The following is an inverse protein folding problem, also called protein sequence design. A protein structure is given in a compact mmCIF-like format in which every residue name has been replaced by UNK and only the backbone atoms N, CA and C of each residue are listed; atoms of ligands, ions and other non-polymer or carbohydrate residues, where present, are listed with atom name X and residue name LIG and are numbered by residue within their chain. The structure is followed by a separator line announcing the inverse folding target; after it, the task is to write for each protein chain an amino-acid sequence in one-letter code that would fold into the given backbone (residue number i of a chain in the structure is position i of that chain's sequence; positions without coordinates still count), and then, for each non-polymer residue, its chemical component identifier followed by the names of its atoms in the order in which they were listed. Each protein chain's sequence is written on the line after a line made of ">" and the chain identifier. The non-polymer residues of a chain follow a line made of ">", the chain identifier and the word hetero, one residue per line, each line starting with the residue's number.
data_IF_564698389527
#
_entry.id   IF_564698389527
#
_cell.length_a   1.000
_cell.length_b   1.000
_cell.length_c   1.000
_cell.angle_alpha   90.00
_cell.angle_beta   90.00
_cell.angle_gamma   90.00
#
_symmetry.space_group_name_H-M   'P 1'
#
loop_
_entity.id
_entity.type
_entity.pdbx_description
1 polymer ?
#
# COMPACT_ATOMS: atom_id res chain seq x y z
N UNK A 1 0.03 -11.50 19.82
CA UNK A 1 0.24 -9.87 19.00
C UNK A 1 -0.39 -9.08 18.48
N UNK A 2 -0.20 -8.08 18.46
CA UNK A 2 -1.19 -6.69 17.60
C UNK A 2 -0.51 -5.93 17.12
N UNK A 3 -1.05 -5.32 16.19
CA UNK A 3 -0.78 -4.21 15.04
C UNK A 3 -1.31 -3.12 15.16
N UNK A 4 -0.59 -1.72 15.46
CA UNK A 4 -1.35 -0.48 15.28
C UNK A 4 -0.87 -0.08 13.75
N UNK A 5 -1.97 0.25 12.54
CA UNK A 5 -1.93 0.50 10.85
C UNK A 5 -2.43 2.02 11.16
N UNK A 6 -1.35 3.05 10.49
CA UNK A 6 -1.30 4.33 10.36
C UNK A 6 -1.30 3.67 8.57
N UNK A 7 -2.69 4.48 7.52
CA UNK A 7 -2.57 4.02 6.39
C UNK A 7 -2.86 5.92 6.02
N UNK A 8 -1.91 6.36 4.69
CA UNK A 8 -2.37 8.03 4.01
C UNK A 8 -3.89 7.95 3.29
N UNK A 9 -4.29 7.13 2.92
CA UNK A 9 -5.37 7.37 2.01
C UNK A 9 -6.96 7.21 3.09
N UNK A 10 -7.67 8.05 2.45
CA UNK A 10 -8.73 7.58 3.39
C UNK A 10 -9.89 6.85 2.99
N UNK A 11 -9.70 6.37 1.39
CA UNK A 11 -10.65 5.52 0.78
C UNK A 11 -9.87 3.85 0.30
N UNK A 12 -8.85 4.23 -0.19
CA UNK A 12 -8.78 3.00 -0.60
C UNK A 12 -7.43 2.12 -0.21
N UNK A 13 -7.03 2.59 0.39
CA UNK A 13 -5.84 1.97 1.49
C UNK A 13 -7.01 0.86 2.63
N UNK A 14 -7.48 1.82 3.34
CA UNK A 14 -9.00 1.50 4.04
C UNK A 14 -9.67 0.41 3.90
N UNK A 15 -9.35 0.25 2.21
CA UNK A 15 -10.66 -1.40 2.04
C UNK A 15 -9.11 -1.98 1.64
N UNK A 16 -8.10 -1.84 1.05
CA UNK A 16 -7.21 -2.61 0.35
C UNK A 16 -6.05 -3.51 1.25
N UNK A 17 -5.44 -2.89 2.36
CA UNK A 17 -4.74 -3.43 3.26
C UNK A 17 -5.73 -4.12 4.30
N UNK A 18 -7.02 -4.00 4.74
CA UNK A 18 -7.68 -4.90 5.48
C UNK A 18 -8.29 -6.43 4.54
N UNK A 19 -8.41 -6.27 3.28
CA UNK A 19 -8.51 -7.11 2.48
C UNK A 19 -7.43 -8.09 2.06
N UNK A 20 -6.25 -7.37 1.79
CA UNK A 20 -5.41 -8.03 1.87
C UNK A 20 -4.64 -8.41 3.04
N UNK A 21 -4.71 -8.19 4.50
CA UNK A 21 -4.38 -8.82 5.70
C UNK A 21 -5.10 -10.12 6.02
N UNK A 22 -6.91 -9.89 5.61
CA UNK A 22 -7.05 -11.13 6.27
C UNK A 22 -7.17 -12.22 5.00
N UNK A 23 -6.45 -12.25 3.63
CA UNK A 23 -5.44 -13.26 3.59
C UNK A 23 -4.40 -13.52 3.51
N UNK A 24 -3.39 -12.70 3.79
CA UNK A 24 -1.87 -12.71 4.25
C UNK A 24 -2.25 -13.36 6.04
N UNK A 25 -2.89 -12.36 6.71
CA UNK A 25 -2.50 -12.76 8.38
C UNK A 25 -4.10 -13.01 8.63
N UNK A 26 -4.54 -14.07 8.45
CA UNK A 26 -6.33 -14.65 8.56
C UNK A 26 -6.15 -14.85 10.62
N UNK A 27 -5.19 -14.82 10.87
CA UNK A 27 -5.41 -15.23 12.43
C UNK A 27 -5.23 -13.32 13.21
N UNK A 28 -5.20 -12.78 12.37
CA UNK A 28 -5.36 -10.94 12.75
C UNK A 28 -6.86 -10.46 12.78
N UNK A 29 -7.28 -10.39 14.14
CA UNK A 29 -8.89 -9.64 13.69
C UNK A 29 -8.57 -7.95 13.67
N UNK A 30 -9.48 -7.38 13.18
CA UNK A 30 -9.93 -6.00 13.03
C UNK A 30 -10.43 -5.87 14.29
N UNK A 31 -10.12 -4.77 14.88
CA UNK A 31 -10.91 -3.79 16.23
C UNK A 31 -11.26 -2.66 15.58
N UNK A 32 -12.45 -2.34 16.25
CA UNK A 32 -13.09 -0.74 15.70
C UNK A 32 -12.23 0.51 16.50
N UNK A 33 -11.68 0.12 17.43
CA UNK A 33 -10.81 1.36 18.15
C UNK A 33 -9.38 0.67 19.10
N UNK A 34 -8.92 1.40 19.36
CA UNK A 34 -7.40 1.15 19.56
C UNK A 34 -7.50 0.63 20.91
N UNK A 35 -7.88 0.77 22.03
CA UNK A 35 -8.25 0.43 23.19
C UNK A 35 -8.66 -1.21 23.18
N UNK A 36 -9.76 -1.42 22.53
CA UNK A 36 -10.40 -2.69 22.39
C UNK A 36 -9.20 -3.89 21.95
N UNK A 37 -8.29 -3.48 21.46
CA UNK A 37 -6.93 -4.78 21.18
C UNK A 37 -6.84 -5.23 22.35
N UNK A 38 -6.55 -6.60 22.23
CA UNK A 38 -6.28 -7.57 23.01
C UNK A 38 -5.19 -8.42 22.28
N UNK A 39 -5.56 -9.58 21.99
CA UNK A 39 -4.53 -10.79 21.68
C UNK A 39 -4.84 -11.16 19.66
N UNK A 40 -4.32 -10.93 19.09
CA UNK A 40 -4.26 -11.02 17.48
C UNK A 40 -5.25 -10.29 17.29
N UNK A 41 -5.01 -8.99 17.50
CA UNK A 41 -5.56 -8.27 17.04
C UNK A 41 -4.85 -7.26 16.21
N UNK A 42 -5.98 -6.16 14.76
CA UNK A 42 -5.48 -5.03 14.36
C UNK A 42 -5.83 -4.02 14.32
N UNK A 43 -5.38 -2.83 14.82
CA UNK A 43 -6.43 -1.75 14.32
C UNK A 43 -5.64 -0.55 13.48
N UNK A 44 -6.71 -0.15 12.93
CA UNK A 44 -6.44 0.77 11.17
C UNK A 44 -6.81 1.97 10.56
N UNK A 45 -6.34 2.90 11.27
CA UNK A 45 -6.59 4.14 10.69
C UNK A 45 -6.48 5.06 9.88
N UNK A 46 -7.27 5.87 9.08
CA UNK A 46 -6.43 7.12 7.69
C UNK A 46 -6.54 8.36 8.79
N UNK A 47 -4.27 8.39 7.88
CA UNK A 47 -3.82 9.68 8.20
C UNK A 47 -4.49 10.95 7.34
N UNK A 48 -5.36 10.80 6.60
CA UNK A 48 -6.56 11.85 5.40
C UNK A 48 -5.62 12.37 4.84
N UNK A 49 -4.35 11.81 4.31
CA UNK A 49 -3.37 12.81 3.22
C UNK A 49 -2.57 13.23 3.86
N UNK A 50 -1.51 14.10 2.93
CA UNK A 50 -0.52 15.08 3.58
C UNK A 50 -0.92 16.57 3.92
N UNK A 51 -0.79 17.30 4.55
CA UNK A 51 0.27 16.85 5.58
C UNK A 51 0.07 16.33 7.18
N UNK A 52 -1.19 16.14 7.19
CA UNK A 52 -2.23 15.87 8.28
C UNK A 52 -1.18 14.45 8.67
N UNK A 53 -0.63 13.34 8.12
CA UNK A 53 -0.49 12.44 8.57
C UNK A 53 0.88 12.42 9.51
N UNK A 54 1.34 14.04 9.82
CA UNK A 54 2.41 14.03 10.56
C UNK A 54 1.58 13.92 12.41
N UNK A 55 0.30 14.49 12.23
CA UNK A 55 -0.22 15.13 13.60
C UNK A 55 -0.49 13.00 13.95
N UNK A 56 -0.97 12.66 12.71
CA UNK A 56 -1.53 11.44 13.07
C UNK A 56 -0.85 10.26 13.31
N UNK A 57 0.87 10.62 12.90
CA UNK A 57 2.05 9.99 13.41
C UNK A 57 1.71 10.15 15.07
N UNK A 58 1.88 11.53 15.78
CA UNK A 58 2.23 11.57 16.72
C UNK A 58 0.89 10.98 17.95
N UNK A 59 0.10 11.39 17.16
CA UNK A 59 -1.42 10.67 17.95
C UNK A 59 -1.47 9.59 17.84
N UNK A 60 -1.04 8.29 16.92
CA UNK A 60 -0.78 7.72 16.54
C UNK A 60 -0.19 6.66 18.13
N UNK A 61 1.22 7.25 18.10
CA UNK A 61 2.05 7.10 19.06
C UNK A 61 1.59 7.34 20.86
N UNK A 62 0.57 8.13 20.83
CA UNK A 62 -0.15 8.48 21.99
C UNK A 62 -0.75 7.31 22.65
N UNK A 63 -1.43 7.14 21.41
CA UNK A 63 -3.05 5.98 21.64
C UNK A 63 -2.09 4.45 22.02
N UNK A 64 -0.80 4.32 21.06
CA UNK A 64 0.29 3.17 21.34
C UNK A 64 0.63 3.22 22.89
N UNK A 65 1.04 4.04 23.25
CA UNK A 65 1.40 4.18 24.30
C UNK A 65 0.90 4.04 25.47
N UNK A 66 -0.52 4.54 25.60
CA UNK A 66 -1.61 4.33 26.03
C UNK A 66 -2.42 3.11 26.63
N UNK A 67 -2.41 1.92 25.53
CA UNK A 67 -2.65 1.05 25.45
C UNK A 67 -1.72 0.21 25.65
N UNK A 68 -0.95 0.62 25.59
CA UNK A 68 0.61 -0.58 26.00
C UNK A 68 0.70 -1.96 25.59
N UNK A 69 -0.59 -2.20 24.04
CA UNK A 69 -0.69 -3.51 23.92
C UNK A 69 -0.34 -3.53 22.63
N UNK A 70 0.65 -3.05 21.84
CA UNK A 70 0.43 -2.94 20.21
C UNK A 70 2.07 -3.51 20.52
N UNK A 71 2.77 -4.59 19.30
CA UNK A 71 4.40 -4.64 19.34
C UNK A 71 4.36 -4.39 18.08
N UNK A 72 3.64 -3.66 16.75
CA UNK A 72 4.06 -2.82 15.74
C UNK A 72 2.92 -1.76 15.23
N UNK A 73 3.69 -0.49 15.34
CA UNK A 73 3.59 0.54 14.55
C UNK A 73 3.62 0.48 13.11
N UNK A 74 2.72 0.12 12.36
CA UNK A 74 2.98 0.20 10.52
C UNK A 74 2.37 1.27 10.33
N UNK A 75 3.39 2.18 9.50
CA UNK A 75 2.83 3.48 8.73
C UNK A 75 3.23 3.11 7.36
N UNK A 76 1.82 2.98 6.25
CA UNK A 76 1.73 3.24 5.36
C UNK A 76 1.79 4.23 4.32
N UNK A 77 2.89 4.84 3.32
CA UNK A 77 2.45 5.91 2.79
C UNK A 77 2.69 5.83 1.28
N UNK A 78 2.31 6.72 0.99
CA UNK A 78 2.60 7.14 -0.86
C UNK A 78 3.72 7.52 -1.18
N UNK A 79 4.76 7.31 -1.79
CA UNK A 79 6.09 8.02 -1.98
C UNK A 79 5.63 9.59 -2.82
N UNK A 80 4.60 9.68 -3.18
CA UNK A 80 4.35 10.27 -4.58
C UNK A 80 5.79 11.06 -5.35
N UNK A 81 5.92 12.09 -5.53
CA UNK A 81 7.02 13.14 -6.18
C UNK A 81 8.29 12.52 -5.50
N UNK A 82 8.89 12.18 -4.13
CA UNK A 82 9.89 12.03 -3.45
C UNK A 82 9.91 10.49 -4.42
N UNK A 83 10.93 10.25 -3.53
CA UNK A 83 11.89 8.69 -3.65
C UNK A 83 11.37 7.85 -2.54
N UNK A 84 11.90 6.62 -2.32
CA UNK A 84 11.25 6.14 -0.78
C UNK A 84 12.38 6.39 -0.26
N UNK A 85 13.40 6.47 -0.34
CA UNK A 85 14.86 6.63 0.74
C UNK A 85 14.66 8.29 1.59
N UNK A 86 14.10 9.67 0.19
CA UNK A 86 13.77 10.32 1.13
C UNK A 86 12.78 10.95 2.26
N UNK A 87 11.69 9.97 1.48
CA UNK A 87 10.50 10.10 2.39
C UNK A 87 10.75 9.18 4.23
N UNK A 88 11.25 7.70 4.15
CA UNK A 88 12.25 7.48 5.41
C UNK A 88 12.76 8.37 5.90
N UNK A 89 13.75 9.05 5.54
CA UNK A 89 14.49 9.90 6.14
C UNK A 89 13.59 11.27 6.83
N UNK A 90 12.96 11.54 6.01
CA UNK A 90 11.88 12.86 6.43
C UNK A 90 10.81 12.32 7.57
N UNK A 91 10.68 11.47 7.66
CA UNK A 91 9.65 10.45 8.62
C UNK A 91 10.89 9.75 9.98
N UNK A 92 11.37 9.55 9.88
CA UNK A 92 12.67 9.24 11.11
C UNK A 92 13.07 10.63 12.01
N UNK A 93 13.28 11.47 10.82
CA UNK A 93 13.81 12.55 11.65
C UNK A 93 12.87 13.77 11.84
N UNK A 94 11.84 13.67 11.43
CA UNK A 94 10.29 13.73 12.48
C UNK A 94 9.99 13.22 13.64
N UNK A 95 10.31 11.86 13.52
CA UNK A 95 9.89 11.57 15.11
C UNK A 95 10.90 11.85 16.02
N UNK A 96 12.50 11.92 15.39
CA UNK A 96 13.74 12.04 16.10
C UNK A 96 13.01 13.92 16.88
N UNK A 97 13.24 14.70 15.77
CA UNK A 97 13.05 16.44 16.05
C UNK A 97 11.86 16.29 17.36
N UNK A 98 10.38 15.52 17.02
CA UNK A 98 9.47 15.94 17.85
C UNK A 98 9.95 14.76 18.86
N UNK A 99 10.78 14.54 19.54
CA UNK A 99 11.17 13.32 20.46
C UNK A 99 9.94 12.55 20.60
N UNK A 100 9.30 11.98 19.47
CA UNK A 100 8.14 10.96 19.93
C UNK A 100 8.55 9.54 20.07
N UNK A 101 8.19 9.09 21.31
CA UNK A 101 8.75 7.81 21.35
C UNK A 101 7.83 6.59 21.39
N UNK A 102 8.00 5.50 20.86
CA UNK A 102 7.25 4.28 21.55
C UNK A 102 7.89 3.79 22.38
N UNK A 103 7.23 2.89 23.42
CA UNK A 103 7.92 1.93 24.53
C UNK A 103 8.62 0.75 23.85
N UNK A 104 7.51 -0.20 24.02
CA UNK A 104 7.85 -1.51 23.80
C UNK A 104 6.69 -2.10 22.23
N UNK A 105 6.94 -1.01 21.42
CA UNK A 105 6.20 -1.07 19.84
C UNK A 105 7.71 -0.80 18.68
N UNK A 106 7.51 -1.66 18.09
CA UNK A 106 8.53 -1.61 16.85
C UNK A 106 7.72 -0.71 15.94
N UNK A 107 8.27 0.03 15.32
CA UNK A 107 8.03 1.12 14.11
C UNK A 107 8.65 0.37 12.85
N UNK A 108 7.03 0.45 11.93
CA UNK A 108 7.73 0.08 10.91
C UNK A 108 7.15 1.00 9.98
N UNK A 109 8.09 1.38 8.59
CA UNK A 109 6.93 2.01 7.35
C UNK A 109 7.46 1.45 6.53
N UNK A 110 6.21 1.69 5.71
CA UNK A 110 6.02 0.57 4.79
C UNK A 110 5.24 1.91 3.91
N UNK A 111 6.42 2.37 2.37
CA UNK A 111 6.87 3.33 1.74
C UNK A 111 5.93 2.44 0.50
N UNK A 112 4.90 3.22 -0.76
CA UNK A 112 4.78 2.67 -1.90
C UNK A 112 5.76 3.30 -2.66
N UNK A 113 5.92 3.29 -3.74
CA UNK A 113 7.17 3.41 -4.51
C UNK A 113 6.64 4.23 -5.84
N UNK A 114 5.78 5.40 -5.81
CA UNK A 114 4.94 6.47 -6.44
C UNK A 114 3.84 6.22 -5.41
N UNK A 115 3.11 5.08 -5.87
CA UNK A 115 1.40 4.91 -4.88
C UNK A 115 1.06 3.64 -4.75
N UNK A 116 -0.28 3.46 -3.99
CA UNK A 116 -0.79 2.24 -4.41
C UNK A 116 -0.71 1.47 -5.97
N UNK A 117 -1.61 2.58 -6.20
CA UNK A 117 -1.67 2.09 -8.15
C UNK A 117 -0.62 1.56 -8.85
N UNK A 118 0.51 2.00 -8.67
CA UNK A 118 1.60 1.37 -8.77
C UNK A 118 1.41 -0.21 -8.37
N UNK A 119 1.88 -0.33 -7.21
CA UNK A 119 1.49 -1.97 -7.02
C UNK A 119 0.31 -2.60 -7.54
N UNK A 120 -0.97 -2.16 -7.85
CA UNK A 120 -1.60 -2.84 -8.54
C UNK A 120 -1.57 -2.85 -9.73
N UNK A 121 -0.54 -1.99 -10.69
CA UNK A 121 -0.24 -2.51 -12.27
C UNK A 121 0.73 -3.20 -12.22
N UNK A 122 0.93 -3.92 -10.92
CA UNK A 122 2.00 -5.13 -11.25
C UNK A 122 1.38 -6.27 -11.91
N UNK A 123 0.06 -6.39 -11.55
CA UNK A 123 -0.72 -7.72 -12.10
C UNK A 123 -0.67 -7.86 -13.78
N UNK A 124 0.28 -8.57 -14.11
CA UNK A 124 0.42 -8.71 -15.44
C UNK A 124 -1.03 -9.71 -16.01
N UNK A 125 -1.76 -10.04 -15.40
CA UNK A 125 -3.33 -11.02 -15.82
C UNK A 125 -4.50 -9.72 -16.05
N UNK A 126 -4.08 -8.61 -15.58
CA UNK A 126 -5.53 -7.56 -16.11
C UNK A 126 -5.12 -6.82 -17.63
N UNK A 127 -3.34 -6.85 -18.15
CA UNK A 127 -3.19 -6.96 -19.21
C UNK A 127 -4.04 -7.17 -20.35
N UNK A 128 -4.33 -6.28 -21.46
CA UNK A 128 -4.61 -6.64 -22.86
C UNK A 128 -3.76 -7.27 -22.95
N UNK A 129 -3.97 -8.40 -23.86
CA UNK A 129 -2.35 -8.50 -25.00
C UNK A 129 -2.55 -7.78 -26.18
N UNK A 130 -3.84 -7.56 -26.05
CA UNK A 130 -3.91 -6.29 -27.66
C UNK A 130 -4.71 -5.41 -26.88
N UNK A 131 -4.53 -3.98 -26.78
CA UNK A 131 -4.64 -2.65 -26.21
C UNK A 131 -5.29 -2.26 -27.62
N UNK A 132 -6.51 -2.20 -28.45
CA UNK A 132 -7.01 -1.10 -29.54
C UNK A 132 -7.57 -0.15 -28.92
N UNK A 133 -8.01 0.00 -28.32
CA UNK A 133 -8.57 1.50 -27.75
C UNK A 133 -6.78 2.83 -27.28
N UNK A 134 -7.53 3.75 -27.12
CA UNK A 134 -7.19 5.01 -26.34
C UNK A 134 -7.82 5.32 -25.49
N UNK A 135 -7.24 5.57 -24.05
CA UNK A 135 -5.97 5.91 -23.91
C UNK A 135 -4.85 4.52 -23.79
N UNK A 136 -5.04 3.63 -23.58
CA UNK A 136 -4.40 2.54 -23.04
C UNK A 136 -3.38 1.94 -24.11
N UNK A 137 -3.53 2.63 -25.89
CA UNK A 137 -2.78 2.01 -26.53
C UNK A 137 -1.48 2.91 -26.32
N UNK A 138 -1.67 4.08 -26.20
CA UNK A 138 -0.43 5.35 -25.89
C UNK A 138 0.08 5.16 -24.51
N UNK A 139 -0.15 4.73 -23.76
CA UNK A 139 -0.03 4.49 -22.44
C UNK A 139 0.97 3.07 -22.38
N UNK A 140 0.91 2.02 -23.10
CA UNK A 140 1.28 1.50 -23.22
C UNK A 140 2.63 1.28 -24.48
N UNK A 141 2.39 2.25 -25.34
CA UNK A 141 3.81 2.18 -25.83
C UNK A 141 4.51 3.36 -25.02
N UNK A 142 4.09 4.22 -24.36
CA UNK A 142 5.09 5.09 -23.73
C UNK A 142 5.75 3.74 -21.88
N UNK A 143 4.97 2.97 -21.84
CA UNK A 143 5.40 2.36 -20.86
C UNK A 143 4.65 0.92 -20.50
N UNK A 144 5.26 -0.19 -21.22
CA UNK A 144 4.55 -1.66 -21.04
C UNK A 144 4.75 -2.27 -19.38
N UNK A 145 3.43 -1.93 -18.61
CA UNK A 145 3.68 -2.62 -17.48
C UNK A 145 3.63 -4.07 -17.23
N UNK A 146 3.13 -4.75 -18.23
CA UNK A 146 3.42 -6.17 -18.45
C UNK A 146 4.68 -6.97 -18.15
N UNK A 147 5.15 -5.70 -18.95
CA UNK A 147 6.75 -6.52 -19.50
C UNK A 147 7.50 -5.64 -18.25
N UNK A 148 7.55 -4.54 -17.17
CA UNK A 148 8.46 -3.82 -16.80
C UNK A 148 7.87 -2.90 -15.64
N UNK A 149 9.16 -3.20 -14.75
CA UNK A 149 8.55 -2.84 -13.64
C UNK A 149 7.58 -1.72 -13.19
N UNK A 150 6.29 -2.00 -12.84
CA UNK A 150 5.97 -0.31 -12.80
C UNK A 150 6.30 0.32 -11.95
N UNK A 151 7.48 0.17 -10.61
CA UNK A 151 7.78 1.12 -9.98
C UNK A 151 8.67 1.88 -10.00
N UNK A 152 9.61 1.85 -11.57
CA UNK A 152 10.22 2.32 -12.53
C UNK A 152 9.64 2.87 -13.18
N UNK A 153 8.26 3.23 -13.50
CA UNK A 153 7.47 3.55 -14.52
C UNK A 153 7.55 5.10 -14.17
N UNK A 154 7.84 6.28 -14.74
CA UNK A 154 8.09 7.28 -15.29
C UNK A 154 6.34 7.88 -15.25
N UNK A 155 6.15 9.72 -15.50
CA UNK A 155 4.95 10.28 -15.82
C UNK A 155 4.94 10.53 -16.96
N UNK A 156 4.06 9.92 -17.86
CA UNK A 156 3.60 10.16 -18.99
C UNK A 156 2.86 11.92 -18.96
N UNK A 157 3.39 12.59 -20.08
CA UNK A 157 3.47 13.84 -20.38
C UNK A 157 2.82 14.77 -20.39
N UNK A 158 1.09 14.14 -20.27
CA UNK A 158 -0.38 15.13 -20.02
C UNK A 158 -1.11 15.14 -18.94
N UNK A 159 0.42 14.38 -17.79
CA UNK A 159 0.07 14.38 -16.40
C UNK A 159 0.74 15.46 -16.05
N UNK A 160 0.43 15.96 -14.28
CA UNK A 160 0.70 16.55 -13.30
C UNK A 160 2.17 15.73 -12.47
N UNK A 161 1.52 14.56 -12.21
CA UNK A 161 2.17 13.51 -10.85
C UNK A 161 2.51 11.88 -11.62
N UNK A 162 2.95 11.27 -11.31
CA UNK A 162 3.04 9.93 -11.32
C UNK A 162 1.73 9.65 -10.61
N UNK A 163 1.21 9.85 -9.66
CA UNK A 163 0.09 9.27 -8.68
C UNK A 163 -1.01 9.07 -10.11
N UNK A 164 -1.18 10.20 -10.54
CA UNK A 164 -2.33 10.66 -11.10
C UNK A 164 -2.52 9.62 -12.84
N UNK A 165 -1.45 9.63 -13.84
CA UNK A 165 -0.75 8.95 -14.20
C UNK A 165 -0.55 7.33 -13.99
N UNK A 166 -0.42 6.97 -13.23
CA UNK A 166 -0.53 5.74 -12.68
C UNK A 166 -1.93 4.91 -12.36
N UNK A 167 -2.61 6.03 -11.76
CA UNK A 167 -4.04 5.73 -11.31
C UNK A 167 -4.76 5.48 -13.17
N UNK A 168 -4.61 6.91 -13.84
CA UNK A 168 -5.12 6.79 -15.03
C UNK A 168 -4.65 5.60 -16.07
N UNK A 169 -3.74 5.26 -16.01
CA UNK A 169 -3.25 3.26 -16.82
C UNK A 169 -4.00 2.63 -15.82
N UNK A 170 -4.03 2.01 -14.79
CA UNK A 170 -4.90 1.42 -14.10
C UNK A 170 -6.17 1.22 -14.46
N UNK A 171 -6.93 2.40 -14.49
CA UNK A 171 -8.44 2.64 -15.04
C UNK A 171 -8.33 1.83 -16.18
N UNK A 172 -7.37 2.83 -17.32
CA UNK A 172 -7.45 1.55 -18.48
C UNK A 172 -7.55 0.19 -18.83
N UNK A 173 -6.36 -0.03 -17.84
CA UNK A 173 -6.28 -1.46 -18.01
C UNK A 173 -7.70 -1.90 -17.84
N UNK A 174 -8.33 -1.37 -16.49
CA UNK A 174 -9.21 -2.24 -16.10
C UNK A 174 -10.73 -2.05 -17.24
N UNK A 175 -10.72 -0.79 -17.35
CA UNK A 175 -11.61 -1.04 -18.90
C UNK A 175 -11.58 -1.87 -20.15
N UNK A 176 -10.49 -2.28 -20.76
CA UNK A 176 -9.97 -2.52 -21.92
C UNK A 176 -10.27 -4.50 -21.61
N UNK A 177 -10.05 -4.57 -19.88
CA UNK A 177 -10.39 -6.03 -19.89
C UNK A 177 -11.68 -6.38 -19.18
N UNK A 178 -12.63 -5.20 -18.83
CA UNK A 178 -14.17 -5.61 -18.84
C UNK A 178 -14.76 -4.00 -18.70
N UNK A 179 -15.08 -3.96 -19.68
CA UNK A 179 -16.26 -2.39 -19.65
C UNK A 179 -17.33 -2.36 -18.69
N UNK A 180 -17.66 -3.04 -17.65
CA UNK A 180 -18.60 -3.34 -16.62
C UNK A 180 -17.50 -3.14 -15.33
N UNK A 181 -15.97 -3.03 -15.35
CA UNK A 181 -15.78 -3.13 -14.32
C UNK A 181 -14.38 -1.98 -14.39
N UNK A 182 -15.00 -0.81 -13.55
CA UNK A 182 -14.13 0.19 -13.73
C UNK A 182 -13.16 0.07 -12.47
N UNK A 183 -11.96 0.38 -12.15
CA UNK A 183 -11.43 0.76 -11.13
C UNK A 183 -11.64 2.08 -10.58
N UNK A 184 -12.10 2.44 -9.10
CA UNK A 184 -12.00 3.46 -8.63
C UNK A 184 -11.50 3.86 -7.09
N UNK A 185 -10.89 4.49 -6.66
CA UNK A 185 -10.87 4.62 -5.55
C UNK A 185 -11.80 4.25 -4.12
N UNK A 186 -13.22 4.79 -4.71
CA UNK A 186 -14.25 4.47 -4.08
C UNK A 186 -14.75 2.98 -4.44
N UNK A 187 -14.47 2.39 -5.22
CA UNK A 187 -14.82 0.51 -5.72
C UNK A 187 -13.59 0.07 -6.07
N UNK A 188 -12.43 -0.24 -5.44
CA UNK A 188 -11.41 -0.53 -5.80
C UNK A 188 -11.83 -2.49 -6.71
N UNK A 189 -12.87 -2.73 -6.42
CA UNK A 189 -13.17 -4.34 -7.25
C UNK A 189 -12.26 -5.11 -6.93
N UNK A 190 -12.00 -5.59 -8.50
CA UNK A 190 -11.30 -6.95 -8.21
C UNK A 190 -9.72 -6.47 -7.63
N UNK A 191 -9.48 -5.76 -7.36
CA UNK A 191 -8.05 -5.27 -6.18
C UNK A 191 -8.19 -5.98 -4.75
N UNK A 192 -9.72 -6.39 -4.18
CA UNK A 192 -9.90 -6.37 -3.03
C UNK A 192 -9.83 -8.12 -3.16
N UNK A 193 -9.46 -8.73 -4.46
CA UNK A 193 -9.83 -10.15 -4.19
C UNK A 193 -8.35 -10.97 -4.30
N UNK A 194 -8.04 -11.74 -3.37
CA UNK A 194 -7.17 -13.02 -3.26
C UNK A 194 -6.59 -13.01 -4.64
N UNK A 195 -7.24 -13.80 -5.63
CA UNK A 195 -7.20 -13.69 -7.22
C UNK A 195 -6.23 -12.65 -7.32
N UNK A 196 -6.30 -11.35 -7.03
CA UNK A 196 -5.18 -10.12 -7.99
C UNK A 196 -3.95 -9.98 -6.70
N UNK A 197 -4.26 -10.05 -5.63
CA UNK A 197 -3.06 -10.80 -4.88
C UNK A 197 -2.06 -11.29 -4.55
N UNK A 198 -2.47 -12.45 -5.44
CA UNK A 198 -1.50 -13.39 -5.36
C UNK A 198 -0.99 -13.16 -7.24
N UNK A 199 -1.45 -12.71 -7.89
CA UNK A 199 -0.59 -12.44 -9.10
C UNK A 199 -0.08 -11.21 -8.93
N UNK A 200 0.53 -10.32 -7.72
CA UNK A 200 1.02 -9.42 -7.30
C UNK A 200 2.39 -10.17 -6.70
N UNK A 201 1.78 -11.46 -5.63
CA UNK A 201 3.24 -12.32 -5.43
C UNK A 201 3.84 -12.96 -6.02
N UNK A 202 2.67 -13.38 -7.04
CA UNK A 202 3.46 -14.04 -8.18
C UNK A 202 4.76 -13.62 -9.07
N UNK A 203 4.26 -12.16 -9.29
CA UNK A 203 5.03 -11.19 -10.07
C UNK A 203 6.58 -11.11 -9.30
N UNK A 204 6.70 -10.47 -7.87
CA UNK A 204 7.68 -10.40 -7.27
C UNK A 204 8.49 -11.40 -7.18
N UNK A 205 7.55 -13.01 -6.62
CA UNK A 205 8.62 -14.11 -6.80
C UNK A 205 9.28 -14.60 -8.62
N UNK A 206 8.92 -14.01 -9.37
CA UNK A 206 9.39 -14.42 -10.53
C UNK A 206 10.17 -13.50 -11.10
N UNK A 207 10.39 -12.48 -10.64
CA UNK A 207 10.72 -11.20 -10.74
C UNK A 207 11.52 -10.10 -9.83
N UNK A 208 12.58 -10.72 -9.22
CA UNK A 208 13.05 -10.56 -7.42
C UNK A 208 13.17 -8.76 -7.53
N UNK A 209 13.47 -8.43 -8.89
CA UNK A 209 13.62 -6.78 -8.50
C UNK A 209 12.60 -5.97 -9.50
N UNK A 210 11.25 -6.27 -9.55
CA UNK A 210 10.33 -5.83 -9.71
C UNK A 210 9.80 -5.46 -8.35
N UNK A 211 8.46 -4.63 -8.36
CA UNK A 211 7.85 -3.96 -7.13
C UNK A 211 8.34 -4.49 -5.87
N UNK A 212 9.85 -3.59 -6.10
CA UNK A 212 10.61 -3.65 -4.28
C UNK A 212 9.70 -3.56 -3.42
N UNK A 213 9.34 -1.94 -3.29
CA UNK A 213 8.45 -1.33 -2.18
C UNK A 213 7.63 -2.45 -1.79
N UNK A 214 6.58 -2.84 -2.78
CA UNK A 214 5.77 -3.81 -2.50
C UNK A 214 6.57 -5.32 -1.78
N UNK A 215 7.09 -5.92 -2.50
CA UNK A 215 8.04 -6.72 -1.88
C UNK A 215 8.09 -6.30 0.07
N UNK A 216 8.52 -5.68 0.09
CA UNK A 216 8.33 -4.99 1.67
C UNK A 216 8.23 -5.32 2.74
N UNK A 217 6.24 -4.84 2.09
CA UNK A 217 4.78 -4.89 2.92
C UNK A 217 4.91 -6.66 2.76
N UNK A 218 5.57 -6.82 1.70
CA UNK A 218 5.19 -9.08 1.87
C UNK A 218 5.93 -9.91 2.42
N UNK A 219 7.13 -9.26 3.10
CA UNK A 219 8.18 -9.70 3.81
C UNK A 219 7.73 -9.57 5.14
N UNK A 220 7.24 -8.31 5.42
CA UNK A 220 6.48 -8.08 6.81
C UNK A 220 5.41 -8.77 7.40
N UNK A 221 5.09 -9.15 6.20
CA UNK A 221 3.81 -9.48 6.64
C UNK A 221 3.86 -11.59 6.69
N UNK A 222 4.89 -11.38 6.17
CA UNK A 222 5.45 -13.28 6.25
C UNK A 222 5.87 -13.40 7.54
N UNK A 223 7.05 -12.23 8.34
CA UNK A 223 7.53 -11.93 9.33
C UNK A 223 6.62 -12.01 10.51
N UNK A 224 5.39 -11.14 10.11
CA UNK A 224 4.20 -11.36 11.51
C UNK A 224 3.68 -12.83 11.43
N UNK A 225 3.50 -13.57 10.38
CA UNK A 225 2.76 -14.87 10.10
C UNK A 225 3.52 -16.06 11.23
N UNK A 226 4.95 -15.79 10.97
CA UNK A 226 5.77 -16.49 11.24
C UNK A 226 5.78 -16.30 12.78
N UNK A 227 5.61 -15.31 13.26
CA UNK A 227 5.22 -14.91 14.95
C UNK A 227 4.36 -15.21 15.46
N UNK A 228 3.37 -15.46 14.86
CA UNK A 228 1.80 -15.71 15.43
C UNK A 228 1.51 -17.37 15.29
N UNK A 229 2.49 -18.26 14.51
CA UNK A 229 2.77 -19.49 14.81
C UNK A 229 3.88 -19.91 15.59
N UNK A 230 4.46 -19.07 16.31
CA UNK A 230 5.34 -19.78 17.59
C UNK A 230 4.47 -19.04 18.19
#
# INVERSE_FOLDING_TARGET
>A
MNLYFLVEGATTEKKVYPAWLAHLLPELQRVQSYDLVNEKNYYLISGEGYPSIYNFIGNSIEDINASGKYNYFVVCLDAEENTVTELKTEIYDFLSTQQLILNNTKFVLIIQNRCLETWLLGNRKIYSKQPQSQPLLDYTKYYNVSAHDPEMMGKYKDFNTHAQFHESYLKALFEAKNEKKSYTKQRPGDVLKPFYLDQLVARIQQEPQHLTSFRYFIDFCNTIRSQLQN
#
